data_IF_513539872975
#
_entry.id   IF_513539872975
#
_cell.length_a   1.000
_cell.length_b   1.000
_cell.length_c   1.000
_cell.angle_alpha   90.00
_cell.angle_beta   90.00
_cell.angle_gamma   90.00
#
_symmetry.space_group_name_H-M   'P 1'
#
loop_
_entity.id
_entity.type
_entity.pdbx_description
1 polymer ?
#
# COMPACT_ATOMS: atom_id res chain seq x y z
N UNK A 1 45.83 73.42 4.81
CA UNK A 1 44.36 72.24 3.76
C UNK A 1 45.03 71.38 4.07
N UNK A 2 44.16 70.75 4.97
CA UNK A 2 43.60 68.79 5.19
C UNK A 2 42.88 68.42 4.54
N UNK A 3 43.65 67.09 3.78
CA UNK A 3 42.63 66.71 2.48
C UNK A 3 42.06 65.19 3.43
N UNK A 4 40.87 65.50 3.63
CA UNK A 4 40.18 64.43 4.01
C UNK A 4 40.10 63.03 2.73
N UNK A 5 40.39 61.95 2.74
CA UNK A 5 40.32 60.93 1.84
C UNK A 5 38.92 60.58 2.00
N UNK A 6 37.86 59.97 1.13
CA UNK A 6 36.40 58.93 1.28
C UNK A 6 37.02 57.78 1.42
N UNK A 7 36.71 57.07 2.40
CA UNK A 7 36.36 55.71 2.56
C UNK A 7 35.26 55.17 1.82
N UNK A 8 35.30 54.55 0.79
CA UNK A 8 34.42 53.70 0.00
C UNK A 8 34.10 52.19 0.95
N UNK A 9 32.88 52.21 1.68
CA UNK A 9 32.18 51.19 2.35
C UNK A 9 31.71 50.46 1.47
N UNK A 10 32.10 49.56 0.44
CA UNK A 10 31.00 48.55 -0.07
C UNK A 10 30.19 47.20 0.74
N UNK A 11 28.93 47.45 0.97
CA UNK A 11 28.68 46.27 1.63
C UNK A 11 27.82 45.17 0.88
N UNK A 12 28.74 44.35 0.69
CA UNK A 12 27.75 43.14 0.00
C UNK A 12 27.18 41.85 0.38
N UNK A 13 26.07 42.46 0.13
CA UNK A 13 24.97 41.43 0.87
C UNK A 13 24.69 40.13 -0.06
N UNK A 14 24.91 39.11 0.72
CA UNK A 14 24.63 37.77 -0.32
C UNK A 14 23.44 37.76 0.04
N UNK A 15 22.62 37.62 -0.81
CA UNK A 15 21.57 36.77 -0.67
C UNK A 15 21.16 34.91 -0.87
N UNK A 16 21.60 34.18 -0.43
CA UNK A 16 21.54 32.53 -0.52
C UNK A 16 20.27 32.58 -0.79
N UNK A 17 19.40 31.73 -1.78
CA UNK A 17 17.82 31.41 -1.89
C UNK A 17 18.05 29.65 -2.47
N UNK A 18 17.16 29.36 -1.13
CA UNK A 18 17.25 28.36 -1.12
C UNK A 18 16.59 27.47 -1.82
N UNK A 19 16.75 26.84 -2.85
CA UNK A 19 15.77 26.19 -4.06
C UNK A 19 15.45 24.76 -3.86
N UNK A 20 14.28 24.86 -3.00
CA UNK A 20 13.82 23.35 -2.63
C UNK A 20 13.14 22.77 -4.40
N UNK A 21 13.55 21.26 -4.19
CA UNK A 21 13.43 20.96 -5.90
C UNK A 21 12.09 19.94 -5.48
N UNK A 22 11.47 20.81 -5.74
CA UNK A 22 9.51 20.53 -5.48
C UNK A 22 9.31 19.73 -6.60
N UNK A 23 8.37 19.13 -7.23
CA UNK A 23 7.65 18.99 -8.56
C UNK A 23 6.21 19.66 -8.53
N UNK A 24 5.88 19.91 -9.83
CA UNK A 24 4.67 20.45 -9.84
C UNK A 24 3.96 19.86 -11.14
N UNK A 25 3.06 19.32 -11.16
CA UNK A 25 2.40 19.29 -12.51
C UNK A 25 0.95 20.35 -12.52
N UNK A 26 1.12 20.73 -13.77
CA UNK A 26 -0.10 21.97 -13.33
C UNK A 26 -1.54 21.51 -14.57
N UNK A 27 -2.66 22.38 -14.85
CA UNK A 27 -3.28 22.00 -15.81
C UNK A 27 -3.94 21.16 -15.94
N UNK A 28 -3.75 20.48 -17.32
CA UNK A 28 -4.10 18.91 -18.00
C UNK A 28 -2.71 18.26 -18.40
N UNK A 29 -1.64 18.99 -17.75
CA UNK A 29 -0.50 18.52 -17.99
C UNK A 29 -0.35 16.90 -17.18
N UNK A 30 0.62 16.07 -17.56
CA UNK A 30 1.05 14.54 -16.95
C UNK A 30 2.42 14.21 -16.99
N UNK A 31 2.65 13.61 -16.38
CA UNK A 31 3.97 13.01 -16.43
C UNK A 31 3.79 11.66 -16.78
N UNK A 32 4.27 11.19 -17.43
CA UNK A 32 4.36 9.63 -17.76
C UNK A 32 5.71 9.04 -17.03
N UNK A 33 5.83 8.10 -16.49
CA UNK A 33 7.35 7.28 -16.16
C UNK A 33 7.22 5.83 -16.19
N UNK A 34 7.97 5.25 -17.06
CA UNK A 34 7.59 3.58 -17.39
C UNK A 34 8.89 3.30 -17.05
N UNK A 35 9.23 2.00 -16.08
CA UNK A 35 10.35 1.49 -15.83
C UNK A 35 11.55 2.34 -15.70
N UNK A 36 11.21 3.61 -15.14
CA UNK A 36 11.70 4.17 -13.87
C UNK A 36 11.60 4.95 -12.85
N UNK A 37 12.58 5.47 -11.90
CA UNK A 37 12.38 6.15 -10.88
C UNK A 37 11.86 7.33 -11.34
N UNK A 38 11.05 8.06 -10.64
CA UNK A 38 10.95 9.81 -10.58
C UNK A 38 11.23 9.80 -9.28
N UNK A 39 12.53 10.30 -8.58
CA UNK A 39 12.66 10.96 -7.52
C UNK A 39 12.36 12.43 -7.30
N UNK A 40 11.64 12.49 -6.52
CA UNK A 40 11.51 14.31 -5.98
C UNK A 40 11.83 14.62 -4.62
N UNK A 41 12.60 15.58 -4.35
CA UNK A 41 13.63 15.63 -3.06
C UNK A 41 12.65 16.17 -1.95
N UNK A 42 11.38 16.52 -2.15
CA UNK A 42 10.54 17.68 -1.50
C UNK A 42 9.24 17.50 -1.72
N UNK A 43 8.50 17.78 -1.93
CA UNK A 43 6.99 18.00 -2.43
C UNK A 43 6.76 17.64 -3.17
N UNK A 44 5.61 16.89 -4.17
CA UNK A 44 4.84 16.53 -5.10
C UNK A 44 3.29 17.21 -4.98
N UNK A 45 3.40 18.11 -5.92
CA UNK A 45 2.02 18.94 -6.18
C UNK A 45 1.51 18.45 -7.62
N UNK A 46 0.38 17.86 -7.22
CA UNK A 46 -0.73 17.63 -8.56
C UNK A 46 -1.50 18.53 -8.69
N UNK A 47 -1.57 19.90 -9.01
CA UNK A 47 -1.87 20.87 -8.74
C UNK A 47 -3.75 20.92 -9.38
N UNK A 48 -4.14 20.54 -10.28
CA UNK A 48 -5.56 20.30 -10.93
C UNK A 48 -6.36 18.75 -10.81
N UNK A 49 -7.36 18.93 -11.27
CA UNK A 49 -8.07 17.54 -10.96
C UNK A 49 -7.76 16.59 -12.31
N UNK A 50 -7.26 17.40 -13.41
CA UNK A 50 -6.90 17.23 -14.51
C UNK A 50 -5.39 16.60 -14.95
N UNK A 51 -4.54 17.06 -13.53
CA UNK A 51 -3.00 17.05 -13.33
C UNK A 51 -3.04 15.40 -13.33
N UNK A 52 -1.98 14.77 -13.84
CA UNK A 52 -1.81 13.13 -13.78
C UNK A 52 -0.21 13.10 -13.74
N UNK A 53 0.11 11.44 -12.92
CA UNK A 53 1.31 11.15 -12.84
C UNK A 53 1.18 10.01 -13.29
N UNK A 54 1.82 8.99 -14.22
CA UNK A 54 1.38 7.92 -14.47
C UNK A 54 2.46 7.35 -14.28
N UNK A 55 2.71 5.99 -13.26
CA UNK A 55 3.37 5.14 -13.35
C UNK A 55 3.44 3.45 -13.98
N UNK A 56 4.32 3.28 -14.43
CA UNK A 56 4.14 2.09 -15.44
C UNK A 56 5.09 0.65 -15.08
N UNK A 57 5.03 -0.41 -15.65
CA UNK A 57 5.75 -0.97 -15.79
C UNK A 57 6.91 -0.85 -14.73
N UNK A 58 6.53 -1.50 -13.14
CA UNK A 58 7.37 -0.93 -11.98
C UNK A 58 7.89 0.67 -12.04
N UNK A 59 7.73 1.69 -12.52
CA UNK A 59 8.17 3.01 -11.71
C UNK A 59 7.58 3.34 -10.59
N UNK A 60 8.04 4.33 -10.23
CA UNK A 60 7.76 4.43 -8.75
C UNK A 60 8.19 6.00 -8.45
N UNK A 61 7.71 6.40 -7.96
CA UNK A 61 7.49 7.72 -7.24
C UNK A 61 8.81 7.78 -5.91
N UNK A 62 9.98 8.12 -5.66
CA UNK A 62 10.96 7.97 -4.57
C UNK A 62 10.41 9.71 -3.72
N UNK A 63 10.34 9.80 -2.94
CA UNK A 63 10.60 11.08 -2.23
C UNK A 63 12.01 11.56 -1.12
N UNK A 64 12.60 12.11 -1.20
CA UNK A 64 14.01 12.19 -0.21
C UNK A 64 13.40 12.79 1.20
N UNK A 65 14.04 13.54 2.24
CA UNK A 65 13.93 13.61 3.57
C UNK A 65 13.06 15.18 3.32
N UNK A 66 12.15 15.72 2.66
CA UNK A 66 11.94 17.26 2.39
C UNK A 66 10.52 17.01 3.17
N UNK A 67 10.39 18.05 3.84
CA UNK A 67 9.24 18.36 5.09
C UNK A 67 7.84 18.77 4.77
N UNK A 68 7.75 18.96 3.86
CA UNK A 68 6.51 19.39 2.71
C UNK A 68 5.17 18.90 2.22
N UNK A 69 5.44 17.14 2.44
CA UNK A 69 4.18 16.58 2.30
C UNK A 69 3.24 16.60 0.56
N UNK A 70 2.89 16.13 0.27
CA UNK A 70 2.05 15.87 -1.41
C UNK A 70 0.78 16.66 -1.43
N UNK A 71 0.71 17.62 -2.30
CA UNK A 71 -0.62 17.99 -2.16
C UNK A 71 -0.91 18.37 -3.54
N UNK A 72 -2.41 19.52 -3.84
CA UNK A 72 -3.19 19.49 -5.25
C UNK A 72 -4.05 18.45 -5.06
N UNK A 73 -5.02 18.60 -6.20
CA UNK A 73 -6.47 17.67 -6.25
C UNK A 73 -6.20 16.78 -7.59
N UNK A 74 -5.19 16.48 -8.05
CA UNK A 74 -4.77 15.94 -9.07
C UNK A 74 -4.58 14.66 -8.85
N UNK A 75 -4.40 13.42 -9.92
CA UNK A 75 -3.70 12.13 -9.23
C UNK A 75 -2.49 11.30 -9.80
N UNK A 76 -2.09 10.67 -9.01
CA UNK A 76 -0.75 9.91 -9.17
C UNK A 76 -1.91 8.68 -9.61
N UNK A 77 -1.33 7.46 -10.57
CA UNK A 77 -1.77 6.16 -11.10
C UNK A 77 -1.01 5.39 -10.93
N UNK A 78 -1.32 4.01 -10.58
CA UNK A 78 -0.30 3.07 -10.59
C UNK A 78 -0.76 1.73 -11.16
N UNK A 79 -0.45 1.04 -11.95
CA UNK A 79 -0.79 -0.18 -12.14
C UNK A 79 -0.94 -1.42 -11.41
N UNK A 80 -2.03 -2.26 -10.83
CA UNK A 80 -1.55 -3.28 -10.12
C UNK A 80 -2.27 -4.25 -10.07
N UNK A 81 -1.97 -5.23 -9.74
CA UNK A 81 -2.39 -6.70 -10.92
C UNK A 81 -3.28 -7.88 -9.39
N UNK A 82 -4.35 -7.72 -9.05
CA UNK A 82 -4.79 -8.70 -8.59
C UNK A 82 -5.16 -10.18 -9.64
N UNK A 83 -5.67 -11.66 -8.45
CA UNK A 83 -6.48 -12.72 -8.85
C UNK A 83 -7.21 -12.26 -9.81
N UNK A 84 -7.45 -13.21 -10.52
CA UNK A 84 -9.01 -13.89 -11.45
C UNK A 84 -9.57 -14.81 -10.87
N UNK A 85 -9.69 -15.28 -9.46
CA UNK A 85 -9.76 -16.52 -9.14
C UNK A 85 -11.13 -15.82 -7.95
N UNK A 86 -12.51 -15.74 -8.61
CA UNK A 86 -13.71 -15.36 -7.73
C UNK A 86 -13.69 -16.16 -6.38
N UNK A 87 -12.78 -17.08 -5.79
CA UNK A 87 -12.69 -17.50 -4.16
C UNK A 87 -11.29 -17.09 -3.63
N UNK A 88 -10.96 -16.43 -4.69
CA UNK A 88 -9.53 -15.38 -3.86
C UNK A 88 -9.43 -13.82 -3.38
N UNK A 89 -8.87 -13.85 -2.26
CA UNK A 89 -8.24 -12.41 -1.63
C UNK A 89 -7.40 -11.63 -2.00
N UNK A 90 -7.52 -10.70 -2.28
CA UNK A 90 -6.06 -9.55 -2.61
C UNK A 90 -5.98 -9.03 -1.80
N UNK A 91 -5.14 -9.11 -0.79
CA UNK A 91 -4.84 -7.86 0.50
C UNK A 91 -3.86 -7.09 -0.14
N UNK A 92 -4.30 -5.70 -0.38
CA UNK A 92 -4.07 -4.60 -0.41
C UNK A 92 -3.86 -3.55 0.76
N UNK A 93 -2.37 -2.70 0.82
CA UNK A 93 -2.48 -1.28 1.08
C UNK A 93 -2.43 -0.22 0.45
N UNK A 94 -3.46 0.46 0.47
CA UNK A 94 -2.73 1.51 -1.04
C UNK A 94 -1.91 2.34 -0.98
N UNK A 95 -1.29 2.58 -2.34
CA UNK A 95 0.07 3.97 -2.54
C UNK A 95 -0.72 5.15 -2.41
N UNK A 96 -1.72 5.29 -2.10
CA UNK A 96 -2.32 6.66 -3.08
C UNK A 96 -4.35 6.80 -2.10
N UNK A 97 -4.52 8.05 -1.47
CA UNK A 97 -5.36 8.28 -0.56
C UNK A 97 -6.49 9.20 -1.81
N UNK A 98 -7.59 9.42 -1.57
CA UNK A 98 -8.92 10.22 -2.12
C UNK A 98 -7.87 11.57 -2.13
N UNK A 99 -8.69 12.59 -2.97
CA UNK A 99 -8.20 13.83 -3.76
C UNK A 99 -8.94 14.94 -3.67
N UNK A 100 -9.92 15.41 -2.55
CA UNK A 100 -10.65 15.47 -1.72
C UNK A 100 -10.28 16.60 -1.13
N UNK A 101 -8.78 16.95 -0.85
CA UNK A 101 -8.21 18.17 0.06
C UNK A 101 -7.15 18.42 -0.76
N UNK A 102 -7.13 19.73 -1.04
CA UNK A 102 -5.63 20.79 -1.44
C UNK A 102 -5.22 20.83 -0.69
N UNK A 103 -4.28 19.65 0.66
CA UNK A 103 -3.44 19.87 1.93
C UNK A 103 -2.18 19.18 1.69
N UNK A 104 -0.99 19.11 2.17
CA UNK A 104 0.08 18.30 2.27
C UNK A 104 -0.21 16.79 3.58
N UNK A 105 -1.47 17.00 3.78
CA UNK A 105 -1.83 15.54 4.59
C UNK A 105 -2.01 14.03 3.55
N UNK A 106 -1.71 13.03 3.76
CA UNK A 106 -2.09 11.75 3.77
C UNK A 106 -3.50 11.60 3.41
N UNK A 107 -4.54 11.08 2.91
CA UNK A 107 -5.65 11.34 2.80
C UNK A 107 -6.40 9.59 2.85
N UNK A 108 -7.44 9.17 3.46
CA UNK A 108 -7.66 7.79 3.26
C UNK A 108 -7.83 7.14 2.42
N UNK A 109 -7.83 6.07 1.98
CA UNK A 109 -8.49 5.26 0.62
C UNK A 109 -9.75 5.41 0.87
N UNK A 110 -10.30 5.16 -0.65
CA UNK A 110 -11.30 5.12 -0.80
C UNK A 110 -12.45 4.45 -2.34
N UNK A 111 -12.37 2.67 -1.88
CA UNK A 111 -12.55 1.94 -3.19
C UNK A 111 -13.44 2.54 -4.60
N UNK A 112 -14.43 3.37 -3.64
CA UNK A 112 -15.24 3.77 -5.31
C UNK A 112 -14.61 5.42 -5.56
N UNK A 113 -13.26 5.96 -5.11
CA UNK A 113 -13.20 6.96 -5.61
C UNK A 113 -11.80 6.60 -5.55
N UNK A 114 -10.96 5.69 -5.73
CA UNK A 114 -9.01 5.38 -6.00
C UNK A 114 -9.34 4.19 -6.77
N UNK A 115 -10.28 3.22 -6.98
CA UNK A 115 -9.51 2.04 -7.95
C UNK A 115 -10.93 2.46 -9.25
N UNK A 116 -9.87 2.26 -10.16
CA UNK A 116 -10.27 2.34 -12.06
C UNK A 116 -9.98 1.31 -12.49
N UNK A 117 -11.13 0.87 -13.76
CA UNK A 117 -11.04 0.41 -14.90
C UNK A 117 -10.33 0.57 -15.89
N UNK A 118 -9.50 -0.04 -16.35
CA UNK A 118 -8.84 0.15 -17.50
C UNK A 118 -9.18 0.19 -19.10
N UNK A 119 -9.58 1.08 -19.54
CA UNK A 119 -10.59 0.79 -20.34
C UNK A 119 -9.68 0.92 -21.88
N UNK A 120 -8.54 1.75 -21.48
CA UNK A 120 -7.50 1.61 -23.03
C UNK A 120 -6.54 2.35 -22.57
N UNK A 121 -5.34 1.05 -22.39
CA UNK A 121 -3.98 1.39 -22.30
C UNK A 121 -3.31 2.55 -22.56
N UNK A 122 -2.09 3.28 -22.02
CA UNK A 122 -1.33 3.47 -20.94
C UNK A 122 -2.18 3.70 -19.92
N UNK A 123 -2.80 5.01 -20.33
CA UNK A 123 -3.11 5.62 -19.28
C UNK A 123 -4.63 6.13 -18.84
N UNK A 124 -6.13 5.48 -19.82
CA UNK A 124 -7.33 5.98 -19.97
C UNK A 124 -7.74 5.03 -18.94
N UNK A 125 -8.31 5.63 -18.16
CA UNK A 125 -9.07 4.24 -17.17
C UNK A 125 -10.51 5.42 -17.08
N UNK A 126 -11.48 4.50 -16.39
CA UNK A 126 -13.14 5.23 -15.82
C UNK A 126 -12.74 4.44 -14.35
N UNK A 127 -13.37 5.35 -13.52
CA UNK A 127 -14.00 4.92 -12.24
C UNK A 127 -14.22 3.61 -12.24
N UNK A 128 -13.55 2.43 -11.38
CA UNK A 128 -14.77 1.15 -11.49
C UNK A 128 -16.15 1.03 -10.95
N UNK A 129 -17.07 -0.13 -11.62
CA UNK A 129 -18.08 0.01 -11.10
C UNK A 129 -18.00 -0.83 -9.59
N UNK A 130 -19.48 -0.81 -8.96
CA UNK A 130 -19.02 -1.52 -7.98
C UNK A 130 -20.70 -2.63 -7.67
N UNK A 131 -21.26 -3.56 -7.47
CA UNK A 131 -22.30 -4.45 -7.24
C UNK A 131 -22.49 -4.91 -5.62
N UNK A 132 -23.49 -5.19 -5.01
CA UNK A 132 -23.44 -6.04 -3.91
C UNK A 132 -23.86 -7.16 -4.01
N UNK A 133 -23.85 -7.98 -5.30
CA UNK A 133 -23.85 -9.20 -5.30
C UNK A 133 -22.16 -9.70 -4.81
N UNK A 134 -22.53 -11.03 -4.63
CA UNK A 134 -20.84 -11.78 -4.21
C UNK A 134 -19.93 -11.81 -5.16
N UNK A 135 -19.83 -11.45 -6.52
CA UNK A 135 -18.95 -11.74 -8.06
C UNK A 135 -19.07 -10.45 -8.53
N UNK A 136 -17.73 -10.06 -8.89
CA UNK A 136 -17.76 -9.25 -9.92
C UNK A 136 -17.26 -9.54 -11.52
N UNK A 137 -16.89 -8.79 -12.03
CA UNK A 137 -16.58 -9.31 -13.99
C UNK A 137 -15.41 -8.38 -13.82
N UNK A 138 -14.78 -9.37 -14.61
CA UNK A 138 -13.18 -8.42 -14.97
C UNK A 138 -13.51 -7.43 -16.63
N UNK A 139 -14.34 -7.47 -17.08
CA UNK A 139 -14.24 -6.77 -17.98
C UNK A 139 -16.05 -6.41 -18.37
N UNK A 140 -16.45 -5.56 -18.70
CA UNK A 140 -16.13 -3.98 -17.99
C UNK A 140 -16.03 -4.85 -16.61
N UNK A 141 -14.80 -3.91 -15.59
CA UNK A 141 -14.49 -3.62 -14.15
C UNK A 141 -15.42 -3.50 -13.01
N UNK A 142 -16.27 -4.64 -12.50
CA UNK A 142 -16.94 -4.68 -11.31
C UNK A 142 -16.65 -5.34 -10.09
N UNK A 143 -16.74 -4.35 -9.23
CA UNK A 143 -15.76 -5.16 -7.72
C UNK A 143 -17.05 -5.35 -7.33
N UNK A 144 -17.28 -6.67 -6.58
CA UNK A 144 -18.01 -6.69 -5.56
C UNK A 144 -17.64 -6.02 -3.98
N UNK A 145 -18.92 -5.36 -3.79
CA UNK A 145 -18.55 -4.48 -2.40
C UNK A 145 -18.65 -5.50 -1.13
N UNK A 146 -19.02 -6.57 -1.60
CA UNK A 146 -19.28 -8.13 -0.30
C UNK A 146 -17.96 -7.98 0.77
N UNK A 147 -17.02 -8.12 -0.29
CA UNK A 147 -15.87 -8.59 0.19
C UNK A 147 -14.67 -7.87 0.25
N UNK A 148 -15.35 -6.47 0.76
CA UNK A 148 -14.13 -4.83 1.01
C UNK A 148 -14.29 -4.88 2.45
N UNK A 149 -13.43 -5.33 3.06
CA UNK A 149 -12.58 -5.78 4.96
C UNK A 149 -11.62 -4.94 5.41
N UNK A 150 -11.55 -4.21 6.33
CA UNK A 150 -10.10 -4.13 6.88
C UNK A 150 -10.14 -4.81 8.30
N UNK A 151 -8.67 -4.97 8.67
CA UNK A 151 -8.52 -5.63 9.72
C UNK A 151 -7.82 -4.55 10.58
N UNK A 152 -8.26 -4.21 11.81
CA UNK A 152 -7.53 -2.79 12.19
C UNK A 152 -7.48 -3.08 14.28
N UNK A 153 -6.90 -2.98 14.95
CA UNK A 153 -5.68 -4.58 15.17
C UNK A 153 -7.30 -5.86 15.71
N UNK A 154 -7.29 -6.85 15.46
CA UNK A 154 -8.30 -7.73 16.35
C UNK A 154 -7.26 -8.68 16.53
N UNK A 155 -7.92 -10.23 17.38
CA UNK A 155 -7.47 -11.41 17.51
C UNK A 155 -8.61 -12.42 16.89
N UNK A 156 -9.33 -12.23 16.05
CA UNK A 156 -10.33 -13.28 15.53
C UNK A 156 -10.93 -12.92 14.75
N UNK A 157 -11.49 -13.91 14.09
CA UNK A 157 -12.16 -13.98 13.03
C UNK A 157 -13.42 -12.87 12.64
N UNK A 158 -14.43 -12.67 13.96
CA UNK A 158 -15.21 -12.05 13.94
C UNK A 158 -14.64 -10.41 13.97
N UNK A 159 -13.27 -9.89 13.94
CA UNK A 159 -12.92 -8.56 13.99
C UNK A 159 -12.53 -8.15 12.80
N UNK A 160 -13.06 -8.78 11.79
CA UNK A 160 -13.01 -8.34 10.30
C UNK A 160 -14.03 -6.88 9.74
N UNK A 161 -13.47 -5.81 9.59
CA UNK A 161 -14.41 -4.62 9.67
C UNK A 161 -14.96 -4.37 8.24
N UNK A 162 -16.08 -4.74 7.75
CA UNK A 162 -16.45 -4.25 6.84
C UNK A 162 -16.49 -2.94 5.99
N UNK A 163 -15.86 -2.63 4.84
CA UNK A 163 -16.05 -1.18 4.31
C UNK A 163 -16.61 -0.85 3.41
N UNK A 164 -16.90 -1.70 2.40
CA UNK A 164 -18.41 -1.47 1.52
C UNK A 164 -17.43 -0.88 0.40
N UNK A 165 -18.03 -0.42 -0.53
CA UNK A 165 -17.34 0.36 -1.75
C UNK A 165 -17.10 1.69 -1.25
N UNK A 166 -17.48 2.33 -0.86
CA UNK A 166 -17.64 3.44 -0.18
C UNK A 166 -16.97 4.21 1.11
N UNK A 167 -16.45 2.91 2.23
CA UNK A 167 -16.33 3.40 3.24
C UNK A 167 -14.37 3.43 3.13
N UNK A 168 -13.82 3.90 3.80
CA UNK A 168 -12.34 4.81 4.48
C UNK A 168 -11.12 3.97 4.62
N UNK A 169 -10.27 3.58 4.56
CA UNK A 169 -9.02 2.95 4.75
C UNK A 169 -8.09 3.97 5.39
N UNK A 170 -7.57 4.26 6.34
CA UNK A 170 -6.55 5.29 6.42
C UNK A 170 -5.40 4.72 5.77
N UNK A 171 -4.36 5.74 5.57
CA UNK A 171 -3.07 5.48 4.77
C UNK A 171 -2.47 4.51 5.93
N UNK A 172 -1.24 3.85 5.06
CA UNK A 172 -0.81 2.03 6.04
C UNK A 172 -1.93 1.44 6.79
N UNK A 173 -3.10 1.11 6.48
CA UNK A 173 -3.95 0.14 6.63
C UNK A 173 -4.26 -0.25 5.51
N UNK A 174 -4.54 -1.83 5.36
CA UNK A 174 -4.80 -2.62 4.30
C UNK A 174 -6.37 -2.84 4.12
N UNK A 175 -6.54 -3.58 2.87
CA UNK A 175 -7.94 -4.36 2.80
C UNK A 175 -7.92 -5.46 2.08
N UNK A 176 -8.93 -6.11 1.97
CA UNK A 176 -9.29 -7.79 1.35
C UNK A 176 -10.42 -6.80 0.10
N UNK A 177 -10.18 -7.60 -1.19
CA UNK A 177 -10.76 -7.44 -2.52
C UNK A 177 -10.76 -8.42 -2.82
N UNK A 178 -12.10 -8.98 -2.77
CA UNK A 178 -12.08 -10.49 -4.18
C UNK A 178 -11.90 -9.87 -5.41
N UNK A 179 -11.40 -11.67 -5.97
CA UNK A 179 -10.58 -11.29 -7.31
C UNK A 179 -12.09 -11.55 -7.81
N UNK A 180 -11.51 -11.24 -9.84
CA UNK A 180 -12.59 -10.67 -11.10
C UNK A 180 -13.19 -11.93 -11.43
N UNK A 181 -14.16 -12.13 -11.99
CA UNK A 181 -14.37 -13.25 -13.51
C UNK A 181 -14.36 -12.62 -14.34
N UNK A 182 -13.74 -13.73 -15.13
CA UNK A 182 -13.68 -13.63 -16.70
C UNK A 182 -12.37 -12.68 -17.40
N UNK A 183 -11.46 -13.03 -16.59
CA UNK A 183 -9.94 -12.54 -17.22
C UNK A 183 -9.11 -13.81 -17.31
N UNK A 184 -8.53 -13.88 -18.61
CA UNK A 184 -7.55 -15.39 -18.97
C UNK A 184 -6.36 -14.82 -18.32
N UNK A 185 -6.03 -13.37 -17.46
CA UNK A 185 -4.68 -13.53 -16.90
C UNK A 185 -4.66 -12.26 -15.71
N UNK A 186 -3.98 -12.62 -14.21
CA UNK A 186 -4.32 -11.36 -13.24
C UNK A 186 -4.67 -10.17 -13.94
N UNK A 187 -6.29 -9.50 -13.03
CA UNK A 187 -6.75 -8.89 -13.64
C UNK A 187 -5.92 -7.54 -13.08
N UNK A 188 -5.83 -6.56 -14.07
CA UNK A 188 -5.32 -5.03 -14.25
C UNK A 188 -6.09 -4.18 -13.27
N UNK A 189 -5.88 -3.65 -12.35
CA UNK A 189 -6.51 -2.29 -11.89
C UNK A 189 -5.59 -1.09 -11.51
N UNK A 190 -6.09 0.19 -11.60
CA UNK A 190 -5.48 1.54 -11.91
C UNK A 190 -6.19 2.39 -10.38
N UNK A 191 -5.02 2.02 -9.23
CA UNK A 191 -4.86 2.70 -8.11
C UNK A 191 -4.25 4.37 -8.31
N UNK A 192 -5.42 5.16 -8.36
CA UNK A 192 -5.77 6.94 -8.51
C UNK A 192 -6.11 7.38 -7.57
N UNK A 193 -4.83 8.76 -7.13
CA UNK A 193 -5.37 9.17 -5.77
C UNK A 193 -4.00 10.44 -5.64
N UNK A 194 -4.18 10.97 -4.56
CA UNK A 194 -2.83 11.84 -3.62
C UNK A 194 -2.11 10.70 -3.58
N UNK A 195 -0.73 10.79 -3.87
CA UNK A 195 0.37 9.93 -3.28
C UNK A 195 1.05 9.83 -2.21
N UNK A 196 0.36 8.77 -1.64
CA UNK A 196 1.06 8.87 0.31
C UNK A 196 1.99 9.39 0.09
N UNK A 197 2.90 9.79 1.50
CA UNK A 197 4.40 10.43 1.70
C UNK A 197 4.36 10.33 3.11
N UNK A 198 5.80 10.67 3.10
CA UNK A 198 6.39 10.54 4.72
C UNK A 198 6.14 9.71 5.82
N UNK A 199 5.70 9.77 6.74
CA UNK A 199 5.87 8.76 8.12
C UNK A 199 4.47 8.37 7.69
N UNK A 200 4.23 7.03 8.37
CA UNK A 200 2.45 6.49 8.02
C UNK A 200 2.75 5.77 9.23
N UNK A 201 1.87 6.17 10.56
CA UNK A 201 1.72 5.30 11.79
C UNK A 201 0.47 4.16 11.21
N UNK A 202 0.46 3.06 12.11
CA UNK A 202 -0.25 2.29 11.67
C UNK A 202 -0.44 1.48 13.75
N UNK A 203 -1.60 1.17 14.10
CA UNK A 203 -1.58 0.77 15.55
C UNK A 203 -1.25 -0.55 15.09
N UNK A 204 -0.72 -0.86 16.28
CA UNK A 204 -0.19 -2.90 16.57
C UNK A 204 -1.01 -2.74 17.81
N UNK A 205 -1.24 -3.94 18.23
CA UNK A 205 -1.74 -4.11 19.97
C UNK A 205 -0.80 -5.11 20.68
N UNK A 206 -0.37 -5.51 21.48
CA UNK A 206 0.03 -6.79 22.05
C UNK A 206 -1.16 -8.03 22.59
N UNK A 207 -0.53 -8.77 22.59
CA UNK A 207 -1.27 -10.17 22.99
C UNK A 207 -2.10 -9.95 24.05
N UNK A 208 -3.69 -10.09 23.82
CA UNK A 208 -4.75 -9.98 24.50
C UNK A 208 -4.66 -10.94 25.32
N UNK A 209 -5.14 -11.85 26.58
CA UNK A 209 -5.35 -13.24 27.31
C UNK A 209 -4.28 -13.85 26.49
N UNK A 210 -3.09 -13.87 26.24
CA UNK A 210 -2.25 -14.99 24.94
C UNK A 210 -2.61 -14.95 23.12
N UNK A 211 -3.49 -14.42 22.82
CA UNK A 211 -4.09 -14.20 21.60
C UNK A 211 -3.24 -13.42 21.04
N UNK A 212 -2.60 -13.34 19.83
CA UNK A 212 -2.09 -12.49 19.27
C UNK A 212 -2.72 -10.93 18.61
N UNK A 213 -2.56 -9.84 18.40
CA UNK A 213 -3.53 -9.21 17.65
C UNK A 213 -2.44 -9.05 16.68
N UNK A 214 -3.41 -8.87 15.17
CA UNK A 214 -3.09 -8.83 13.91
C UNK A 214 -3.53 -7.33 13.44
N UNK A 215 -2.79 -6.81 12.44
CA UNK A 215 -2.99 -5.77 11.94
C UNK A 215 -2.84 -5.96 10.29
N UNK A 216 -4.21 -5.40 9.50
CA UNK A 216 -3.87 -5.32 8.26
C UNK A 216 -3.24 -4.28 7.87
N UNK A 217 -1.82 -4.33 7.06
CA UNK A 217 -0.99 -3.42 6.81
C UNK A 217 -0.71 -3.56 5.38
N UNK A 218 0.50 -2.75 5.07
CA UNK A 218 1.21 -3.16 3.61
C UNK A 218 2.54 -2.17 3.26
N UNK A 219 2.71 -2.14 2.37
CA UNK A 219 3.07 -0.82 1.44
C UNK A 219 2.29 0.52 1.20
N UNK A 220 2.03 0.98 1.87
CA UNK A 220 1.34 2.74 1.44
C UNK A 220 1.97 3.65 0.53
N UNK A 221 3.29 3.25 -0.12
CA UNK A 221 3.65 3.98 -0.50
C UNK A 221 3.78 3.80 -2.62
N UNK A 222 3.74 4.91 -3.39
CA UNK A 222 4.08 4.78 -4.88
C UNK A 222 5.56 4.42 -5.11
N UNK A 223 6.12 3.59 -4.19
CA UNK A 223 7.39 3.05 -4.34
C UNK A 223 7.46 1.77 -3.73
N UNK A 224 8.20 0.66 -4.08
CA UNK A 224 8.76 -0.48 -2.85
C UNK A 224 9.21 0.07 -1.58
N UNK A 225 8.75 -0.71 -0.68
CA UNK A 225 9.07 -0.72 0.25
C UNK A 225 9.87 -1.72 1.11
N UNK A 226 11.47 -1.11 1.52
CA UNK A 226 12.52 -1.87 2.21
C UNK A 226 11.96 -2.68 3.20
N UNK A 227 12.04 -4.06 3.46
CA UNK A 227 11.92 -4.36 4.35
C UNK A 227 12.86 -4.78 5.60
N UNK A 228 13.96 -4.74 5.26
CA UNK A 228 15.44 -4.66 6.38
C UNK A 228 15.07 -3.41 6.54
N UNK A 229 14.62 -2.58 6.25
CA UNK A 229 14.42 -0.92 6.66
C UNK A 229 13.36 -0.79 7.62
N UNK A 230 12.53 -1.66 7.13
CA UNK A 230 10.79 -1.26 8.23
C UNK A 230 11.47 -2.47 9.53
N UNK A 231 11.92 -3.26 9.51
CA UNK A 231 11.99 -4.04 10.50
C UNK A 231 13.30 -3.92 11.39
N UNK A 232 14.45 -3.27 10.69
CA UNK A 232 15.87 -3.16 11.42
C UNK A 232 16.16 -1.60 11.34
N UNK A 233 15.62 -0.65 10.88
CA UNK A 233 16.53 0.71 11.11
C UNK A 233 15.55 1.46 11.75
N UNK A 234 14.14 1.33 11.74
CA UNK A 234 13.04 1.73 12.46
C UNK A 234 12.88 1.84 14.06
N UNK A 235 13.12 2.37 14.49
CA UNK A 235 13.26 2.19 16.05
C UNK A 235 12.39 1.54 16.79
N UNK A 236 10.76 2.54 16.47
CA UNK A 236 9.21 2.12 16.81
C UNK A 236 8.74 0.67 15.74
N UNK A 237 8.78 0.87 15.18
CA UNK A 237 9.00 -0.63 14.23
C UNK A 237 9.47 -1.99 15.18
N UNK A 238 10.65 -1.47 15.13
CA UNK A 238 11.46 -2.44 16.08
C UNK A 238 10.60 -2.96 17.75
N UNK A 239 10.45 -1.51 17.94
CA UNK A 239 10.00 -1.95 19.46
C UNK A 239 8.77 -2.72 19.54
N UNK A 240 8.24 -2.67 18.59
CA UNK A 240 6.37 -2.97 18.48
C UNK A 240 6.42 -4.25 18.00
N UNK A 241 7.75 -4.43 17.23
CA UNK A 241 7.61 -5.89 16.36
C UNK A 241 8.42 -6.97 17.46
N UNK A 242 8.93 -6.53 18.27
CA UNK A 242 10.17 -7.68 19.04
C UNK A 242 9.20 -8.90 19.43
N UNK A 243 9.63 -10.00 18.91
CA UNK A 243 9.47 -10.61 19.46
C UNK A 243 8.56 -12.29 18.47
N UNK A 244 8.93 -13.64 19.34
CA UNK A 244 8.40 -14.32 18.37
C UNK A 244 6.69 -14.11 18.25
N UNK A 245 6.82 -14.35 16.62
CA UNK A 245 5.37 -14.00 15.95
C UNK A 245 5.31 -12.68 15.77
N UNK A 246 5.62 -11.66 16.33
CA UNK A 246 5.50 -10.01 16.01
C UNK A 246 6.51 -9.58 14.99
N UNK A 247 7.92 -10.73 15.01
CA UNK A 247 8.94 -9.98 14.10
C UNK A 247 8.82 -10.43 12.67
N UNK A 248 7.72 -10.81 12.20
CA UNK A 248 6.90 -11.05 10.32
C UNK A 248 6.26 -10.97 10.06
N UNK A 249 6.20 -10.51 8.70
CA UNK A 249 5.15 -10.00 7.84
C UNK A 249 4.12 -11.54 7.15
N UNK A 250 3.14 -11.80 7.46
CA UNK A 250 2.03 -12.65 7.11
C UNK A 250 1.30 -12.49 5.76
N UNK A 251 1.87 -13.26 4.65
CA UNK A 251 0.99 -13.51 3.97
C UNK A 251 -0.14 -14.21 3.22
N UNK A 252 -0.92 -13.76 2.98
CA UNK A 252 -2.32 -14.47 2.91
C UNK A 252 -1.54 -15.46 1.80
N UNK A 253 -2.30 -16.80 1.26
CA UNK A 253 -1.93 -17.73 -0.03
C UNK A 253 -3.27 -18.54 0.38
N UNK A 254 -4.13 -18.74 -1.16
CA UNK A 254 -5.37 -19.76 -1.15
C UNK A 254 -5.00 -20.23 -2.03
N UNK A 255 -6.06 -21.23 -2.13
CA UNK A 255 -6.47 -22.18 -3.25
C UNK A 255 -7.99 -22.84 -2.78
N UNK A 256 -8.93 -21.75 -2.59
CA UNK A 256 -9.99 -22.14 -2.70
C UNK A 256 -11.45 -22.30 -3.73
N UNK A 257 -12.45 -23.10 -3.70
CA UNK A 257 -13.19 -22.72 -4.67
C UNK A 257 -14.92 -22.54 -4.18
N UNK A 258 -14.76 -22.16 -2.80
CA UNK A 258 -16.05 -21.60 -1.84
C UNK A 258 -15.25 -20.41 -1.03
N UNK A 259 -16.31 -19.99 -0.95
CA UNK A 259 -16.40 -18.63 0.30
C UNK A 259 -16.76 -19.03 1.67
N UNK A 260 -17.06 -20.76 1.83
CA UNK A 260 -17.76 -21.05 3.05
C UNK A 260 -16.31 -21.24 3.77
N UNK A 261 -15.70 -20.69 4.78
CA UNK A 261 -14.75 -20.43 5.78
C UNK A 261 -14.72 -22.23 6.51
N UNK A 262 -15.40 -23.03 6.28
CA UNK A 262 -14.76 -24.50 6.28
C UNK A 262 -14.73 -25.41 5.35
N UNK A 263 -14.75 -24.91 4.23
CA UNK A 263 -14.17 -25.74 2.91
C UNK A 263 -13.51 -24.34 2.28
N UNK A 264 -12.93 -22.97 3.07
CA UNK A 264 -12.06 -22.51 2.16
C UNK A 264 -10.71 -22.70 2.64
N UNK A 265 -9.53 -23.09 1.61
CA UNK A 265 -8.54 -23.32 1.68
C UNK A 265 -7.65 -22.22 1.73
N UNK A 266 -6.58 -21.80 2.53
CA UNK A 266 -5.96 -20.91 2.66
C UNK A 266 -5.28 -20.73 4.06
N UNK A 267 -4.18 -19.61 4.09
CA UNK A 267 -3.58 -19.69 5.45
C UNK A 267 -2.16 -18.68 4.79
N UNK A 268 -1.83 -18.51 5.91
CA UNK A 268 -0.64 -17.04 5.96
C UNK A 268 0.95 -17.57 5.80
N UNK A 269 1.55 -17.52 4.60
CA UNK A 269 3.16 -17.53 4.93
C UNK A 269 3.56 -16.69 5.63
N UNK A 270 4.56 -16.95 6.27
CA UNK A 270 5.67 -16.16 7.23
C UNK A 270 6.78 -15.92 6.50
N UNK A 271 6.72 -14.50 6.90
CA UNK A 271 8.01 -13.98 6.13
C UNK A 271 9.08 -13.03 6.72
N UNK A 272 10.19 -13.39 6.74
CA UNK A 272 11.04 -12.48 7.98
C UNK A 272 12.27 -12.23 7.08
N UNK A 273 13.07 -11.31 7.69
CA UNK A 273 14.56 -11.11 6.79
C UNK A 273 15.37 -10.60 8.10
N UNK A 274 16.38 -10.99 7.83
CA UNK A 274 17.83 -10.23 9.18
C UNK A 274 18.12 -9.02 8.37
N UNK A 275 18.82 -8.37 9.76
CA UNK A 275 19.79 -7.37 9.37
C UNK A 275 20.50 -7.24 8.23
N UNK A 276 20.96 -8.14 7.87
CA UNK A 276 22.07 -8.49 6.80
C UNK A 276 21.38 -8.55 5.00
N UNK A 277 19.94 -8.23 5.42
CA UNK A 277 19.15 -8.78 4.27
C UNK A 277 18.70 -9.66 3.63
N UNK A 278 19.15 -10.74 4.64
CA UNK A 278 18.78 -12.42 4.07
C UNK A 278 17.11 -12.41 4.26
N UNK A 279 16.90 -12.74 3.33
CA UNK A 279 15.21 -13.17 3.59
C UNK A 279 14.85 -14.37 3.61
N UNK A 280 13.96 -14.98 4.70
CA UNK A 280 13.82 -16.27 5.55
C UNK A 280 12.08 -16.43 4.94
N UNK A 281 11.68 -17.04 3.97
CA UNK A 281 10.01 -16.82 3.69
C UNK A 281 9.75 -18.49 4.04
N UNK A 282 8.71 -18.46 4.96
CA UNK A 282 7.62 -20.51 5.06
C UNK A 282 6.11 -20.48 4.35
N UNK A 283 6.30 -21.19 3.43
CA UNK A 283 5.44 -21.45 2.84
C UNK A 283 3.66 -21.36 3.52
N UNK A 284 3.20 -20.88 3.16
CA UNK A 284 1.59 -21.26 4.19
C UNK A 284 1.07 -22.43 4.26
N UNK A 285 0.92 -23.02 5.60
CA UNK A 285 -0.10 -23.81 5.72
C UNK A 285 -1.03 -23.96 4.50
N UNK A 286 -1.77 -24.81 3.96
CA UNK A 286 -3.15 -24.92 3.60
C UNK A 286 -4.06 -25.93 3.96
N UNK A 287 -4.87 -24.62 4.78
CA UNK A 287 -5.92 -25.49 6.35
C UNK A 287 -7.29 -24.85 5.89
N UNK A 288 -8.61 -25.35 6.32
CA UNK A 288 -9.93 -25.19 6.64
C UNK A 288 -9.92 -24.36 7.86
N UNK A 289 -10.94 -23.66 8.14
CA UNK A 289 -11.29 -22.96 9.68
C UNK A 289 -12.88 -23.32 10.19
N UNK A 290 -12.70 -23.15 11.52
CA UNK A 290 -14.03 -22.90 11.88
C UNK A 290 -14.25 -21.59 12.15
N UNK A 291 -15.46 -21.25 12.56
CA UNK A 291 -15.94 -20.26 12.75
C UNK A 291 -15.57 -19.18 13.68
N UNK A 292 -14.74 -19.67 14.54
CA UNK A 292 -14.05 -18.95 15.61
C UNK A 292 -12.21 -18.85 14.98
N UNK A 293 -12.07 -19.50 14.02
CA UNK A 293 -10.79 -19.06 12.84
C UNK A 293 -9.62 -20.74 13.58
N UNK A 294 -10.17 -21.29 14.29
CA UNK A 294 -9.56 -22.19 14.56
C UNK A 294 -9.09 -23.68 13.63
N UNK A 295 -7.74 -24.10 12.78
CA UNK A 295 -7.70 -25.00 11.81
C UNK A 295 -8.63 -26.31 12.12
N UNK A 296 -9.37 -26.57 11.01
CA UNK A 296 -10.07 -27.77 10.78
C UNK A 296 -9.37 -29.39 9.87
N UNK A 297 -9.46 -29.02 9.31
CA UNK A 297 -8.03 -29.65 8.47
C UNK A 297 -7.25 -29.12 7.98
N UNK A 298 -6.26 -30.02 7.05
CA UNK A 298 -4.64 -29.89 6.76
C UNK A 298 -4.56 -30.56 5.20
N UNK A 299 -4.33 -29.66 4.20
CA UNK A 299 -4.20 -30.08 2.96
C UNK A 299 -2.55 -30.13 1.63
N UNK A 300 -1.73 -29.93 2.92
CA UNK A 300 -0.49 -29.52 2.48
C UNK A 300 -0.14 -27.89 2.81
N UNK A 301 1.19 -27.93 1.71
CA UNK A 301 1.48 -26.57 1.77
C UNK A 301 1.27 -25.73 0.70
N UNK A 302 1.30 -24.35 0.50
CA UNK A 302 1.75 -23.51 -0.36
C UNK A 302 2.98 -24.18 -1.75
N UNK A 303 2.63 -24.02 -3.03
CA UNK A 303 3.88 -24.34 -4.10
C UNK A 303 4.53 -23.49 -3.77
N UNK A 304 4.24 -22.44 -3.56
CA UNK A 304 5.31 -20.62 -3.96
C UNK A 304 6.31 -20.85 -2.40
N UNK A 305 7.03 -20.73 -3.11
CA UNK A 305 8.38 -20.96 -1.79
C UNK A 305 9.51 -20.02 -2.37
N UNK A 306 10.14 -19.23 -3.70
CA UNK A 306 10.93 -19.06 -3.82
C UNK A 306 10.70 -17.49 -4.13
N UNK A 307 11.59 -16.48 -2.52
CA UNK A 307 11.44 -15.31 -2.92
C UNK A 307 12.35 -14.70 -4.44
N UNK A 308 11.11 -13.71 -4.78
CA UNK A 308 11.30 -12.59 -6.08
C UNK A 308 10.69 -13.06 -7.22
N UNK A 309 10.29 -14.71 -7.14
CA UNK A 309 9.55 -15.23 -7.93
C UNK A 309 8.02 -15.03 -7.50
N UNK A 310 7.34 -15.78 -6.48
CA UNK A 310 6.35 -16.29 -6.47
C UNK A 310 6.11 -15.33 -4.84
N UNK A 311 7.16 -14.96 -4.17
CA UNK A 311 6.48 -14.16 -2.88
C UNK A 311 7.77 -13.04 -2.72
N UNK A 312 7.16 -11.79 -2.01
CA UNK A 312 7.96 -11.20 -1.69
C UNK A 312 9.87 -10.78 -1.65
N UNK A 313 10.55 -10.24 -2.54
CA UNK A 313 12.00 -10.22 -2.10
C UNK A 313 12.29 -9.12 -0.83
N UNK A 314 13.56 -8.51 -0.48
CA UNK A 314 13.69 -7.32 0.71
C UNK A 314 12.83 -5.84 0.23
N UNK A 315 12.58 -6.05 -1.18
CA UNK A 315 11.81 -4.77 -1.43
C UNK A 315 10.56 -5.31 -2.00
N UNK A 316 9.53 -4.79 -1.28
CA UNK A 316 8.20 -4.84 -0.53
C UNK A 316 7.20 -4.56 -1.84
N UNK A 317 6.75 -5.13 -2.64
CA UNK A 317 5.95 -4.13 -3.92
C UNK A 317 5.59 -3.34 -3.51
N UNK A 318 4.99 -2.14 -4.77
CA UNK A 318 3.65 -1.06 -4.77
C UNK A 318 2.47 -2.16 -4.55
N UNK A 319 1.45 -1.36 -2.89
CA UNK A 319 0.20 -2.10 -2.66
C UNK A 319 0.17 -3.42 -2.40
N UNK A 320 1.51 -3.56 -2.28
CA UNK A 320 1.26 -4.95 -1.18
C UNK A 320 0.55 -5.09 0.14
N UNK A 321 -0.21 -6.17 0.82
CA UNK A 321 -0.73 -6.32 1.51
C UNK A 321 -0.23 -7.33 2.88
N UNK A 322 -0.33 -7.01 3.52
CA UNK A 322 0.35 -8.33 4.71
C UNK A 322 -0.68 -7.91 6.23
N UNK A 323 -0.35 -9.18 6.69
CA UNK A 323 -0.64 -9.26 8.47
C UNK A 323 0.80 -9.05 9.42
N UNK A 324 0.82 -7.94 10.41
CA UNK A 324 1.81 -7.70 11.20
C UNK A 324 1.10 -8.28 12.33
N UNK A 325 1.81 -8.81 13.63
CA UNK A 325 1.41 -8.98 15.33
C UNK A 325 2.06 -8.40 15.90
N UNK A 326 1.42 -7.23 17.29
CA UNK A 326 2.42 -6.96 17.95
C UNK A 326 2.37 -7.26 18.79
N UNK A 327 4.18 -6.90 19.48
CA UNK A 327 4.46 -7.64 20.28
C UNK A 327 4.29 -6.63 21.44
N UNK A 328 3.76 -5.34 21.35
CA UNK A 328 3.60 -4.36 22.28
C UNK A 328 2.48 -3.57 21.89
N UNK A 329 2.06 -2.22 22.50
CA UNK A 329 0.86 -1.39 21.78
C UNK A 329 1.80 -0.17 21.59
N UNK A 330 1.98 -0.06 19.91
CA UNK A 330 2.36 1.01 19.18
C UNK A 330 1.66 1.32 18.65
N UNK A 331 1.81 2.62 17.72
CA UNK A 331 1.14 3.91 16.76
C UNK A 331 2.23 4.16 15.98
#
# INVERSE_FOLDING_TARGET
MTNLKPSLIVLSLFFSVELFAQLTVRNNAYIFVDDQVLFVEDNVNIQENTANIYLRNEAQLLQGTGTTGNSGIGRLSVYQRGTVNNFNYNYWCSPVGNTSGNNNANRPFTPNNNIYDVTAAPITSSLAAYTSGYNGSSSPLVISSAWLYSYNPGGQYSDWDYIGAGGTVAAGYGFTMKGTTGSGSNQLYDFRGKPNTGEITVQVLAPVAGVPQSTLTGNPYPSALDARDFFHMDPENQAALAGTGAGALYFWEQNSSSHVLASYIGGYATYTIDSGGIVSYIPAPWATYDAAGNVTGGVGTSPNSTPGVDVPGRYLPVAQGFMVEGAAHAN
#
